data_IF_907153012845
#
_entry.id   IF_907153012845
#
_cell.length_a   1.000
_cell.length_b   1.000
_cell.length_c   1.000
_cell.angle_alpha   90.00
_cell.angle_beta   90.00
_cell.angle_gamma   90.00
#
_symmetry.space_group_name_H-M   'P 1'
#
loop_
_entity.id
_entity.type
_entity.pdbx_description
1 polymer ?
#
# COMPACT_ATOMS: atom_id res chain seq x y z
N UNK A 1 4.97 -2.91 -41.93
CA UNK A 1 4.71 -1.97 -41.22
C UNK A 1 5.36 -2.49 -40.06
N UNK A 2 6.90 -1.63 -39.40
CA UNK A 2 7.02 -1.78 -38.59
C UNK A 2 7.88 -0.52 -38.14
N UNK A 3 6.97 -0.28 -37.19
CA UNK A 3 6.82 1.01 -36.22
C UNK A 3 6.12 1.01 -34.70
N UNK A 4 6.83 0.74 -33.38
CA UNK A 4 6.61 0.90 -32.73
C UNK A 4 7.00 -0.50 -31.76
N UNK A 5 8.80 0.32 -31.31
CA UNK A 5 9.30 -0.84 -30.84
C UNK A 5 10.37 0.51 -30.07
N UNK A 6 9.62 1.77 -29.93
CA UNK A 6 10.72 2.81 -29.30
C UNK A 6 9.97 3.55 -28.70
N UNK A 7 9.25 2.58 -27.37
CA UNK A 7 9.00 3.32 -26.03
C UNK A 7 8.80 2.22 -25.05
N UNK A 8 10.21 2.29 -23.91
CA UNK A 8 9.82 1.24 -22.68
C UNK A 8 8.80 1.28 -21.79
N UNK A 9 8.07 1.17 -22.22
CA UNK A 9 6.49 1.49 -22.00
C UNK A 9 6.11 -0.56 -21.96
N UNK A 10 6.61 -1.83 -20.90
CA UNK A 10 5.67 -2.82 -21.38
C UNK A 10 4.56 -2.64 -21.60
N UNK A 11 3.84 -3.24 -22.54
CA UNK A 11 2.57 -3.36 -23.32
C UNK A 11 1.28 -3.98 -22.38
N UNK A 12 2.44 -5.05 -21.26
CA UNK A 12 1.55 -5.48 -19.95
C UNK A 12 1.58 -4.21 -19.21
N UNK A 13 0.07 -4.36 -18.50
CA UNK A 13 -0.70 -3.38 -17.66
C UNK A 13 -0.63 -4.43 -16.54
N UNK A 14 -0.27 -5.70 -16.39
CA UNK A 14 -0.50 -6.75 -14.89
C UNK A 14 -0.07 -6.27 -14.07
N UNK A 15 -0.21 -6.01 -12.76
CA UNK A 15 0.31 -5.74 -11.58
C UNK A 15 1.33 -5.93 -11.27
N UNK A 16 2.53 -5.54 -11.39
CA UNK A 16 3.85 -5.65 -10.77
C UNK A 16 4.36 -6.54 -9.57
N UNK A 17 3.39 -5.99 -8.55
CA UNK A 17 3.52 -6.91 -7.41
C UNK A 17 3.03 -7.88 -7.03
N UNK A 18 2.06 -8.63 -8.29
CA UNK A 18 1.67 -10.37 -8.14
C UNK A 18 1.24 -10.71 -9.35
N UNK A 19 1.67 -10.06 -10.18
CA UNK A 19 1.70 -10.65 -11.77
C UNK A 19 0.30 -11.57 -11.95
N UNK A 20 -0.54 -11.32 -11.78
CA UNK A 20 -1.77 -11.96 -12.10
C UNK A 20 -2.78 -11.49 -12.51
N UNK A 21 -3.45 -9.97 -12.49
CA UNK A 21 -4.26 -9.36 -12.58
C UNK A 21 -4.03 -8.20 -13.10
N UNK A 22 -4.89 -7.69 -13.85
CA UNK A 22 -4.67 -5.77 -14.45
C UNK A 22 -4.34 -4.80 -13.23
N UNK A 23 -3.46 -3.54 -13.86
CA UNK A 23 -3.33 -2.97 -12.31
C UNK A 23 -4.26 -2.15 -12.75
N UNK A 24 -5.06 -1.74 -11.42
CA UNK A 24 -5.91 -0.73 -11.22
C UNK A 24 -5.49 0.06 -9.73
N UNK A 25 -6.24 1.02 -9.53
CA UNK A 25 -6.00 1.66 -8.05
C UNK A 25 -6.52 1.03 -7.13
N UNK A 26 -8.24 0.02 -7.38
CA UNK A 26 -8.79 -1.18 -6.74
C UNK A 26 -8.13 -2.29 -6.65
N UNK A 27 -7.14 -2.62 -7.67
CA UNK A 27 -6.39 -3.98 -8.01
C UNK A 27 -5.09 -3.86 -6.99
N UNK A 28 -4.42 -2.30 -6.47
CA UNK A 28 -3.71 -2.37 -5.53
C UNK A 28 -3.80 -2.49 -3.96
N UNK A 29 -5.06 -2.41 -3.60
CA UNK A 29 -5.66 -3.01 -2.44
C UNK A 29 -6.33 -4.20 -2.45
N UNK A 30 -6.53 -4.69 -3.53
CA UNK A 30 -6.64 -6.09 -3.63
C UNK A 30 -6.08 -7.24 -3.96
N UNK A 31 -4.65 -6.80 -4.38
CA UNK A 31 -3.26 -7.39 -4.76
C UNK A 31 -3.17 -8.49 -3.43
N UNK A 32 -2.72 -9.61 -3.87
CA UNK A 32 -2.05 -10.44 -2.71
C UNK A 32 -0.95 -10.20 -1.68
N UNK A 33 -0.16 -9.79 -2.99
CA UNK A 33 1.11 -8.51 -2.29
C UNK A 33 0.95 -7.59 -0.78
N UNK A 34 -0.40 -6.47 -1.64
CA UNK A 34 -0.60 -5.36 -0.92
C UNK A 34 -1.46 -5.88 0.20
N UNK A 35 -2.55 -6.80 0.03
CA UNK A 35 -3.32 -7.60 1.24
C UNK A 35 -2.62 -7.63 2.18
N UNK A 36 -1.51 -8.83 1.66
CA UNK A 36 -0.34 -9.29 3.13
C UNK A 36 0.26 -7.55 4.30
N UNK A 37 0.65 -6.75 3.27
CA UNK A 37 1.40 -6.00 3.99
C UNK A 37 0.24 -5.14 4.39
N UNK A 38 -0.89 -4.69 3.87
CA UNK A 38 -1.98 -3.90 4.14
C UNK A 38 -2.12 -4.72 6.38
N UNK A 39 -2.25 -5.92 6.40
CA UNK A 39 -2.92 -7.00 7.26
C UNK A 39 -1.75 -6.87 8.34
N UNK A 40 -0.59 -6.78 7.87
CA UNK A 40 0.93 -6.77 8.65
C UNK A 40 0.86 -5.43 9.34
N UNK A 41 0.70 -4.96 8.11
CA UNK A 41 1.00 -3.52 9.39
C UNK A 41 0.26 -2.82 9.51
N UNK A 42 -1.31 -2.91 9.66
CA UNK A 42 -2.23 -2.57 10.75
C UNK A 42 -2.46 -3.39 11.97
N UNK A 43 -2.19 -4.57 11.60
CA UNK A 43 -1.81 -5.16 12.77
C UNK A 43 -0.87 -4.89 13.78
N UNK A 44 0.05 -3.92 13.65
CA UNK A 44 1.18 -3.32 14.28
C UNK A 44 -0.01 -2.08 15.08
N UNK A 45 -0.81 -2.11 14.82
CA UNK A 45 -1.85 -1.02 15.59
C UNK A 45 -3.12 -1.64 16.11
N UNK A 46 -3.01 -3.26 15.87
CA UNK A 46 -4.20 -3.58 16.43
C UNK A 46 -5.79 -3.39 15.60
N UNK A 47 -5.24 -2.97 14.00
CA UNK A 47 -6.38 -2.50 13.02
C UNK A 47 -6.66 -3.39 12.03
N UNK A 48 -5.89 -5.10 12.39
CA UNK A 48 -6.30 -6.15 11.18
C UNK A 48 -7.32 -6.14 10.48
N UNK A 49 -8.45 -5.58 11.12
CA UNK A 49 -9.53 -5.83 10.89
C UNK A 49 -10.35 -4.59 9.70
N UNK A 50 -9.43 -3.60 9.91
CA UNK A 50 -9.41 -2.72 8.53
C UNK A 50 -9.06 -2.98 7.19
N UNK A 51 -7.65 -4.34 7.09
CA UNK A 51 -7.47 -4.44 6.32
C UNK A 51 -8.83 -4.71 4.77
N UNK A 52 -8.00 -4.02 3.22
CA UNK A 52 -9.01 -4.01 2.29
C UNK A 52 -9.57 -5.65 2.30
N UNK A 53 -10.56 -5.67 1.67
CA UNK A 53 -10.99 -7.10 1.31
C UNK A 53 -10.76 -7.13 0.01
N UNK A 54 -10.83 -8.57 -0.55
CA UNK A 54 -10.54 -8.89 -2.03
C UNK A 54 -11.25 -8.18 -3.01
N UNK A 55 -12.47 -8.05 -2.92
CA UNK A 55 -13.71 -7.41 -3.61
C UNK A 55 -13.67 -5.69 -3.05
N UNK A 56 -12.60 -5.53 -2.10
CA UNK A 56 -12.95 -3.87 -2.02
C UNK A 56 -12.42 -2.98 -3.26
N UNK A 57 -13.57 -1.54 -3.11
CA UNK A 57 -13.10 -0.83 -4.43
C UNK A 57 -12.30 0.83 -3.24
N UNK A 58 -11.40 1.21 -3.32
CA UNK A 58 -10.78 2.06 -3.01
C UNK A 58 -11.84 3.25 -2.17
N UNK A 59 -12.93 3.32 -2.91
CA UNK A 59 -13.85 4.35 -2.75
C UNK A 59 -14.50 3.22 -1.52
N UNK A 60 -15.30 2.86 -1.32
CA UNK A 60 -16.06 2.34 -0.68
C UNK A 60 -15.30 1.79 0.82
N UNK A 61 -13.71 1.11 0.68
CA UNK A 61 -13.01 0.75 1.67
C UNK A 61 -12.44 2.16 2.73
N UNK A 62 -12.22 2.84 1.54
CA UNK A 62 -11.88 4.31 1.98
C UNK A 62 -12.82 5.34 2.55
N UNK A 63 -14.39 5.16 2.46
CA UNK A 63 -15.56 5.84 2.99
C UNK A 63 -15.62 4.73 4.39
N UNK A 64 -15.74 4.25 4.22
CA UNK A 64 -15.56 2.79 5.46
C UNK A 64 -15.17 3.22 6.81
N UNK A 65 -13.19 3.73 5.90
CA UNK A 65 -12.46 3.81 7.09
C UNK A 65 -12.75 5.37 7.73
N UNK A 66 -12.93 6.35 6.79
CA UNK A 66 -13.35 7.94 7.19
C UNK A 66 -14.58 7.56 8.08
N UNK A 67 -15.66 7.22 8.62
CA UNK A 67 -16.55 7.07 9.39
C UNK A 67 -16.17 6.85 10.56
N UNK A 68 -14.69 6.29 10.95
CA UNK A 68 -14.14 6.71 11.97
C UNK A 68 -14.26 8.16 12.86
N UNK A 69 -15.20 8.14 13.69
CA UNK A 69 -14.75 10.04 14.29
C UNK A 69 -13.96 10.27 15.22
N UNK A 70 -13.59 11.69 15.37
CA UNK A 70 -12.72 12.19 16.46
C UNK A 70 -10.89 12.16 15.99
N UNK A 71 -10.03 12.20 17.19
CA UNK A 71 -8.34 12.69 16.90
C UNK A 71 -8.52 11.11 16.32
N UNK A 72 -8.44 9.98 16.33
CA UNK A 72 -8.24 8.97 15.88
C UNK A 72 -8.61 9.29 14.32
N UNK A 73 -9.50 9.59 13.84
CA UNK A 73 -8.86 9.43 12.54
C UNK A 73 -7.94 9.85 11.85
N UNK A 74 -7.74 11.45 12.29
CA UNK A 74 -6.31 11.80 11.47
C UNK A 74 -5.17 11.00 11.77
N UNK A 75 -4.92 10.67 12.98
CA UNK A 75 -4.06 9.62 13.18
C UNK A 75 -3.89 8.20 11.94
N UNK A 76 -4.80 7.73 11.87
CA UNK A 76 -5.29 6.26 11.12
C UNK A 76 -4.93 6.91 9.97
N UNK A 77 -5.71 7.67 9.42
CA UNK A 77 -5.50 8.27 8.02
C UNK A 77 -3.78 8.91 7.86
N UNK A 78 -2.86 9.13 8.53
CA UNK A 78 -1.64 9.04 8.23
C UNK A 78 -1.18 8.01 8.42
N UNK A 79 -1.40 6.94 8.80
CA UNK A 79 -0.79 5.32 8.96
C UNK A 79 -1.20 4.79 7.88
N UNK A 80 -2.38 4.75 6.83
CA UNK A 80 -2.71 4.52 5.99
C UNK A 80 -2.35 4.98 4.45
N UNK A 81 -2.00 6.23 4.89
CA UNK A 81 -1.27 7.31 3.82
C UNK A 81 -0.16 6.60 3.73
N UNK A 82 1.12 6.25 5.13
CA UNK A 82 2.03 5.50 4.98
C UNK A 82 2.09 4.42 3.80
N UNK A 83 1.14 3.40 4.62
CA UNK A 83 1.44 2.00 3.82
C UNK A 83 0.97 2.10 2.29
N UNK A 84 -0.29 3.49 2.12
CA UNK A 84 -0.34 3.43 0.58
C UNK A 84 1.00 3.56 0.00
N UNK A 85 1.67 4.30 0.80
CA UNK A 85 3.11 5.52 0.07
C UNK A 85 4.03 3.95 -0.02
N UNK A 86 4.26 3.14 1.14
CA UNK A 86 5.49 2.21 0.79
C UNK A 86 4.82 0.80 -0.40
N UNK A 87 3.27 0.86 -0.41
CA UNK A 87 3.15 -0.03 -1.88
C UNK A 87 3.23 0.73 -2.96
N UNK A 88 2.90 1.81 -2.96
CA UNK A 88 3.57 2.46 -4.35
C UNK A 88 4.92 2.66 -4.64
N UNK A 89 5.42 2.93 -3.60
CA UNK A 89 7.23 2.71 -3.50
C UNK A 89 7.65 1.73 -3.73
N UNK A 90 7.51 0.28 -3.46
CA UNK A 90 7.43 -1.04 -4.15
C UNK A 90 7.14 -1.25 -5.04
N UNK A 91 6.23 -1.35 -5.66
CA UNK A 91 5.57 -1.21 -7.31
C UNK A 91 6.59 -0.31 -8.31
N UNK A 92 6.82 1.01 -7.56
CA UNK A 92 8.32 1.57 -8.65
C UNK A 92 9.53 0.99 -8.58
N UNK A 93 9.78 0.43 -7.28
CA UNK A 93 11.24 -0.18 -7.37
C UNK A 93 11.00 -1.19 -8.41
N UNK A 94 10.23 -2.40 -8.66
CA UNK A 94 9.81 -3.10 -9.15
C UNK A 94 9.74 -2.68 -10.86
N UNK A 95 9.16 -1.26 -11.25
CA UNK A 95 8.79 -1.03 -12.24
C UNK A 95 10.49 -0.53 -12.88
N UNK A 96 11.26 0.70 -12.33
CA UNK A 96 12.08 1.42 -12.27
C UNK A 96 13.43 0.99 -12.48
N UNK A 97 13.70 0.02 -11.14
CA UNK A 97 15.18 -0.99 -10.85
C UNK A 97 15.03 -2.43 -10.55
N UNK A 98 13.74 -2.92 -11.03
CA UNK A 98 13.66 -4.74 -11.04
C UNK A 98 14.11 -5.15 -9.56
N UNK A 99 13.64 -4.27 -8.39
CA UNK A 99 14.07 -4.70 -7.06
C UNK A 99 13.04 -5.22 -6.59
N UNK A 100 12.56 -5.93 -6.05
CA UNK A 100 12.17 -6.81 -5.41
C UNK A 100 12.46 -7.31 -3.88
N UNK A 101 11.83 -6.32 -3.11
CA UNK A 101 12.20 -6.58 -1.53
C UNK A 101 10.98 -7.34 -0.95
N UNK A 102 11.93 -8.39 -0.11
CA UNK A 102 10.74 -8.94 1.08
C UNK A 102 10.13 -8.09 1.89
N UNK A 103 8.63 -8.93 1.95
CA UNK A 103 7.73 -8.31 2.45
C UNK A 103 8.27 -7.48 3.93
N UNK A 104 8.82 -8.24 4.60
CA UNK A 104 9.60 -7.60 6.11
C UNK A 104 10.15 -6.61 6.05
N UNK A 105 10.84 -6.55 4.90
CA UNK A 105 11.49 -5.28 4.81
C UNK A 105 10.73 -3.64 4.83
N UNK A 106 10.00 -3.84 4.15
CA UNK A 106 9.18 -3.08 4.12
C UNK A 106 8.12 -3.14 5.27
N UNK A 107 8.14 -4.18 5.95
CA UNK A 107 7.02 -3.73 7.02
C UNK A 107 8.05 -3.28 8.35
N UNK A 108 9.71 -3.30 8.58
CA UNK A 108 10.44 -2.99 8.93
C UNK A 108 10.39 -1.46 8.79
N UNK A 109 10.68 -1.10 7.75
CA UNK A 109 10.60 0.27 7.32
C UNK A 109 9.31 0.86 7.90
N UNK A 110 7.74 0.73 7.66
CA UNK A 110 7.04 1.23 8.18
C UNK A 110 7.09 1.51 9.82
N UNK A 111 7.75 0.17 10.45
CA UNK A 111 7.67 -0.02 12.00
C UNK A 111 8.89 1.47 12.24
N UNK A 112 9.92 1.34 11.64
CA UNK A 112 11.07 2.60 11.65
C UNK A 112 9.94 3.74 11.65
N UNK A 113 9.47 4.64 10.74
CA UNK A 113 8.88 5.84 10.27
C UNK A 113 7.69 5.65 11.54
N UNK A 114 6.83 4.80 11.81
CA UNK A 114 6.26 4.88 13.22
C UNK A 114 6.84 5.49 14.03
N UNK A 115 7.72 4.48 14.45
CA UNK A 115 8.89 5.02 15.71
C UNK A 115 8.83 6.44 15.78
N UNK A 116 9.44 6.90 14.34
CA UNK A 116 10.10 8.41 14.42
C UNK A 116 9.14 9.26 14.86
N UNK A 117 7.70 8.95 14.14
CA UNK A 117 6.56 9.37 14.47
C UNK A 117 6.36 9.78 15.52
N UNK A 118 6.25 8.78 16.65
CA UNK A 118 6.15 8.86 17.84
C UNK A 118 7.45 9.95 19.04
N UNK A 119 8.41 9.92 18.42
CA UNK A 119 9.75 10.29 19.32
C UNK A 119 9.41 12.05 19.15
N UNK A 120 8.96 12.39 17.88
CA UNK A 120 8.51 13.41 17.43
C UNK A 120 6.70 13.89 17.70
N UNK A 121 6.35 13.18 18.44
CA UNK A 121 4.66 13.26 18.68
C UNK A 121 4.16 13.41 18.22
N UNK A 122 4.26 13.41 16.53
CA UNK A 122 3.47 12.94 15.55
C UNK A 122 1.94 11.71 15.83
N UNK A 123 2.17 10.85 16.31
CA UNK A 123 1.65 9.31 16.97
C UNK A 123 2.14 9.78 18.53
N UNK A 124 0.84 10.12 18.93
CA UNK A 124 0.79 10.37 20.83
C UNK A 124 -0.31 8.70 20.69
N UNK A 125 0.27 7.77 22.10
CA UNK A 125 -0.08 6.66 22.19
C UNK A 125 -1.74 7.15 22.33
#
# INVERSE_FOLDING_TARGET
MAWLHDEGLSEDATCPLCNQELETIDHLLQCPFSRSLWFDALSIFGWGFWTPSPLATLKCWWTDFLSIRGPARKKASSVVLLILREIWLERNCLIFRNIDRPRHIILDGIRLEVARWKEVGLLRD
#
